data_IF_640122587829
#
_entry.id   IF_640122587829
#
_cell.length_a   1.000
_cell.length_b   1.000
_cell.length_c   1.000
_cell.angle_alpha   90.00
_cell.angle_beta   90.00
_cell.angle_gamma   90.00
#
_symmetry.space_group_name_H-M   'P 1'
#
loop_
_entity.id
_entity.type
_entity.pdbx_description
1 polymer ?
#
# COMPACT_ATOMS: atom_id res chain seq x y z
N UNK A 1 50.37 -0.73 -2.84
CA UNK A 1 48.98 0.10 -2.84
C UNK A 1 47.78 -0.74 -2.34
N UNK A 2 47.33 -0.30 -1.43
CA UNK A 2 45.58 -0.76 -1.33
C UNK A 2 45.13 -1.13 -2.26
N UNK A 3 44.68 -2.14 -2.97
CA UNK A 3 43.16 -2.34 -4.11
C UNK A 3 42.44 -2.18 -3.56
N UNK A 4 41.23 -1.09 -3.69
CA UNK A 4 39.76 -0.69 -3.33
C UNK A 4 39.25 -1.66 -4.00
N UNK A 5 37.90 -2.54 -3.12
CA UNK A 5 37.42 -3.40 -3.57
C UNK A 5 36.16 -2.33 -4.27
N UNK A 6 35.21 -2.97 -5.01
CA UNK A 6 34.02 -2.49 -5.35
C UNK A 6 32.97 -2.54 -3.89
N UNK A 7 31.81 -2.03 -3.97
CA UNK A 7 30.83 -2.50 -3.16
C UNK A 7 30.52 -4.20 -2.85
N UNK A 8 30.18 -4.60 -4.29
CA UNK A 8 29.75 -5.94 -4.37
C UNK A 8 30.70 -6.75 -4.18
N UNK A 9 32.48 -6.53 -4.39
CA UNK A 9 33.46 -7.19 -3.42
C UNK A 9 33.36 -7.55 -2.26
N UNK A 10 33.55 -6.04 -1.66
CA UNK A 10 33.50 -6.05 -0.13
C UNK A 10 32.11 -6.83 0.63
N UNK A 11 31.31 -6.92 0.50
CA UNK A 11 29.69 -7.42 0.59
C UNK A 11 30.29 -8.84 1.12
N UNK A 12 30.98 -9.62 -0.76
CA UNK A 12 31.29 -10.92 -0.99
C UNK A 12 32.17 -11.33 0.20
N UNK A 13 33.33 -10.14 0.28
CA UNK A 13 34.41 -10.38 1.53
C UNK A 13 34.10 -10.33 2.62
N UNK A 14 33.06 -9.86 2.66
CA UNK A 14 32.64 -9.26 4.66
C UNK A 14 30.98 -9.24 4.49
N UNK A 15 30.43 -10.43 4.54
CA UNK A 15 29.00 -10.93 4.32
C UNK A 15 28.46 -10.58 5.99
N UNK A 16 29.04 -10.08 7.13
CA UNK A 16 29.04 -10.51 8.64
C UNK A 16 28.68 -8.60 8.48
N UNK A 17 29.23 -7.69 7.53
CA UNK A 17 29.05 -6.18 8.13
C UNK A 17 27.86 -5.90 7.32
N UNK A 18 26.88 -6.91 6.75
CA UNK A 18 25.88 -6.23 5.71
C UNK A 18 24.89 -6.75 5.95
N UNK A 19 23.16 -6.19 5.71
CA UNK A 19 22.29 -6.67 5.99
C UNK A 19 21.68 -8.08 5.44
N UNK A 20 21.25 -8.89 5.65
CA UNK A 20 21.35 -10.32 5.16
C UNK A 20 20.04 -10.32 4.27
N UNK A 21 19.49 -9.70 3.02
CA UNK A 21 18.57 -9.33 2.51
C UNK A 21 17.82 -10.47 2.28
N UNK A 22 18.51 -12.08 2.30
CA UNK A 22 18.27 -13.10 1.89
C UNK A 22 16.66 -13.55 2.91
N UNK A 23 16.98 -13.02 3.86
CA UNK A 23 15.59 -13.04 4.76
C UNK A 23 14.17 -12.58 4.50
N UNK A 24 13.98 -11.45 3.26
CA UNK A 24 13.02 -10.91 2.85
C UNK A 24 13.12 -11.80 1.32
N UNK A 25 13.62 -11.74 0.19
CA UNK A 25 13.92 -12.55 -0.38
C UNK A 25 14.76 -13.56 -0.76
N UNK A 26 15.18 -15.02 -1.21
CA UNK A 26 16.24 -15.46 -1.03
C UNK A 26 17.37 -15.40 -2.38
N UNK A 27 16.77 -14.69 -3.39
CA UNK A 27 17.75 -13.66 -4.81
C UNK A 27 16.42 -12.90 -5.42
N UNK A 28 16.81 -12.20 -6.29
CA UNK A 28 16.60 -11.20 -7.24
C UNK A 28 15.60 -11.54 -8.11
N UNK A 29 15.71 -12.71 -7.93
CA UNK A 29 14.79 -13.70 -9.02
C UNK A 29 13.18 -13.63 -8.35
N UNK A 30 13.28 -14.28 -7.14
CA UNK A 30 12.40 -14.38 -5.78
C UNK A 30 11.59 -13.21 -5.97
N UNK A 31 12.62 -11.79 -5.44
CA UNK A 31 11.75 -10.70 -5.94
C UNK A 31 10.95 -10.88 -6.51
N UNK A 32 11.71 -10.68 -8.21
CA UNK A 32 10.91 -10.49 -9.29
C UNK A 32 9.46 -11.34 -9.74
N UNK A 33 9.48 -12.59 -8.60
CA UNK A 33 7.98 -13.32 -8.95
C UNK A 33 7.37 -12.66 -8.27
N UNK A 34 7.80 -12.06 -6.99
CA UNK A 34 6.81 -11.52 -5.79
C UNK A 34 5.76 -10.28 -6.41
N UNK A 35 7.26 -9.35 -7.23
CA UNK A 35 7.03 -8.33 -8.18
C UNK A 35 5.67 -8.63 -9.10
N UNK A 36 5.66 -9.58 -9.39
CA UNK A 36 4.83 -9.98 -10.86
C UNK A 36 3.38 -10.01 -10.03
N UNK A 37 3.42 -11.01 -9.04
CA UNK A 37 2.67 -11.34 -8.35
C UNK A 37 1.67 -10.22 -7.54
N UNK A 38 1.91 -9.15 -7.50
CA UNK A 38 1.86 -8.21 -6.62
C UNK A 38 1.16 -7.43 -7.91
N UNK A 39 1.76 -7.20 -8.73
CA UNK A 39 0.87 -6.24 -10.11
C UNK A 39 -0.03 -7.11 -10.45
N UNK A 40 -0.51 -8.41 -10.65
CA UNK A 40 -1.38 -9.19 -11.17
C UNK A 40 -2.38 -8.78 -10.19
N UNK A 41 -2.44 -8.83 -8.55
CA UNK A 41 -2.89 -8.44 -8.15
C UNK A 41 -3.95 -7.29 -7.73
N UNK A 42 -3.19 -6.19 -8.36
CA UNK A 42 -4.07 -5.30 -8.88
C UNK A 42 -4.77 -5.23 -9.90
N UNK A 43 -6.04 -5.22 -9.65
CA UNK A 43 -7.57 -4.79 -10.35
C UNK A 43 -8.47 -5.63 -9.87
N UNK A 44 -7.71 -6.84 -8.78
CA UNK A 44 -8.93 -7.33 -7.53
C UNK A 44 -10.08 -6.22 -7.22
N UNK A 45 -9.47 -5.33 -7.05
CA UNK A 45 -10.42 -4.25 -6.25
C UNK A 45 -11.24 -3.98 -6.82
N UNK A 46 -11.71 -3.59 -8.10
CA UNK A 46 -12.28 -2.85 -8.92
C UNK A 46 -13.81 -4.16 -8.54
N UNK A 47 -13.76 -4.97 -8.60
CA UNK A 47 -14.88 -5.98 -7.73
C UNK A 47 -16.03 -5.57 -6.48
N UNK A 48 -14.78 -4.77 -5.56
CA UNK A 48 -15.46 -4.03 -4.26
C UNK A 48 -15.64 -2.23 -4.36
N UNK A 49 -15.54 -1.97 -5.33
CA UNK A 49 -15.86 -0.90 -5.82
C UNK A 49 -17.43 -0.33 -5.81
N UNK A 50 -17.86 0.63 -4.96
CA UNK A 50 -19.18 0.60 -4.81
C UNK A 50 -20.13 -0.55 -4.25
N UNK A 51 -19.52 -1.06 -3.50
CA UNK A 51 -20.42 -2.65 -2.71
C UNK A 51 -19.81 -2.88 -1.58
N UNK A 52 -18.63 -1.75 -1.03
CA UNK A 52 -18.14 -2.22 0.29
C UNK A 52 -19.98 -2.03 1.53
N UNK A 53 -20.90 -1.15 1.36
CA UNK A 53 -21.98 -1.15 2.21
C UNK A 53 -22.83 -2.79 1.73
N UNK A 54 -22.54 -3.66 0.56
CA UNK A 54 -23.69 -4.31 0.18
C UNK A 54 -23.92 -5.39 1.49
N UNK A 55 -22.44 -5.79 2.24
CA UNK A 55 -22.77 -6.77 3.41
C UNK A 55 -21.62 -6.71 4.21
N UNK A 56 -21.79 -7.01 5.22
CA UNK A 56 -20.28 -7.22 6.40
C UNK A 56 -19.19 -8.06 5.38
N UNK A 57 -19.60 -9.23 5.05
CA UNK A 57 -18.82 -10.04 4.25
C UNK A 57 -17.89 -9.50 2.80
N UNK A 58 -18.57 -8.78 2.50
CA UNK A 58 -18.54 -7.62 1.15
C UNK A 58 -17.05 -6.71 1.91
N UNK A 59 -17.13 -6.21 2.58
CA UNK A 59 -16.62 -5.31 3.51
C UNK A 59 -15.36 -5.94 4.16
N UNK A 60 -15.37 -6.99 4.60
CA UNK A 60 -14.22 -7.80 5.15
C UNK A 60 -13.52 -8.53 3.93
N UNK A 61 -13.76 -9.01 3.22
CA UNK A 61 -13.48 -9.02 1.91
C UNK A 61 -12.31 -8.27 1.22
N UNK A 62 -13.08 -7.10 1.10
CA UNK A 62 -12.01 -5.94 0.57
C UNK A 62 -10.81 -5.64 1.48
N UNK A 63 -11.23 -5.17 3.09
CA UNK A 63 -10.40 -4.85 3.55
C UNK A 63 -9.04 -6.34 4.09
N UNK A 64 -9.73 -7.76 4.02
CA UNK A 64 -8.48 -8.52 3.96
C UNK A 64 -7.78 -8.61 2.73
N UNK A 65 -8.19 -7.75 1.61
CA UNK A 65 -7.34 -8.14 0.67
C UNK A 65 -6.44 -7.07 0.21
N UNK A 66 -7.05 -6.04 0.70
CA UNK A 66 -6.08 -5.10 0.53
C UNK A 66 -5.16 -4.85 1.60
N UNK A 67 -4.81 -5.77 2.59
CA UNK A 67 -4.42 -5.43 3.61
C UNK A 67 -3.16 -6.80 3.24
N UNK A 68 -3.67 -8.11 2.28
CA UNK A 68 -2.91 -9.23 1.67
C UNK A 68 -1.94 -8.64 0.79
N UNK A 69 -2.46 -7.74 -0.45
CA UNK A 69 -1.52 -7.57 -0.97
C UNK A 69 -0.73 -6.20 -0.59
N UNK A 70 -1.50 -5.63 0.12
CA UNK A 70 -0.36 -4.26 0.93
C UNK A 70 0.95 -4.91 1.45
N UNK A 71 0.73 -5.67 2.63
CA UNK A 71 2.11 -6.70 3.02
C UNK A 71 2.68 -7.74 2.27
N UNK A 72 2.21 -7.76 0.82
CA UNK A 72 3.33 -8.66 0.15
C UNK A 72 3.97 -7.32 -0.74
N UNK A 73 3.16 -6.16 -1.51
CA UNK A 73 3.83 -5.00 -1.57
C UNK A 73 4.87 -4.44 -0.85
N UNK A 74 4.81 -4.32 0.62
CA UNK A 74 5.73 -3.87 1.83
C UNK A 74 7.00 -4.64 1.47
N UNK A 75 6.86 -5.72 1.63
CA UNK A 75 8.11 -6.94 1.21
C UNK A 75 9.03 -6.54 -0.06
N UNK A 76 8.06 -6.32 -1.15
CA UNK A 76 8.85 -6.27 -2.17
C UNK A 76 9.48 -4.57 -2.47
N UNK A 77 8.96 -3.64 -1.89
CA UNK A 77 9.28 -2.12 -1.71
C UNK A 77 10.56 -2.31 -0.52
N UNK A 78 10.53 -2.90 0.36
CA UNK A 78 12.11 -2.93 1.49
C UNK A 78 13.02 -3.98 0.56
N UNK A 79 13.10 -4.57 0.74
CA UNK A 79 13.88 -5.24 -0.02
C UNK A 79 14.67 -4.21 -1.75
N UNK A 80 13.64 -3.85 -2.28
CA UNK A 80 14.37 -3.10 -3.57
C UNK A 80 15.14 -1.68 -2.82
N UNK A 81 14.18 -1.10 -1.65
CA UNK A 81 14.56 -0.11 -1.43
C UNK A 81 16.62 -0.16 -0.31
N UNK A 82 16.38 -1.41 0.13
CA UNK A 82 17.30 -1.89 0.88
C UNK A 82 18.78 -2.08 -0.07
N UNK A 83 18.07 -2.71 -0.72
CA UNK A 83 19.50 -3.02 -1.75
C UNK A 83 19.60 -1.61 -2.97
N UNK A 84 19.00 -0.57 -2.59
CA UNK A 84 19.52 0.67 -3.11
C UNK A 84 20.04 1.17 -2.73
N UNK A 85 20.11 1.20 -1.11
CA UNK A 85 20.91 1.83 0.18
C UNK A 85 22.28 1.09 0.44
N UNK A 86 22.36 -0.31 -0.10
CA UNK A 86 23.81 -0.79 -0.01
C UNK A 86 24.91 -0.23 -1.06
N UNK A 87 24.22 0.30 -2.30
CA UNK A 87 25.30 0.93 -3.43
C UNK A 87 24.05 1.89 -4.64
N UNK A 88 23.70 3.11 -3.81
CA UNK A 88 23.24 4.25 -4.82
C UNK A 88 23.71 4.26 -6.09
N UNK A 89 24.67 3.63 -6.30
CA UNK A 89 25.29 4.06 -7.99
C UNK A 89 25.09 2.56 -8.92
N UNK A 90 24.78 1.86 -7.68
CA UNK A 90 24.19 0.14 -9.12
C UNK A 90 22.68 1.09 -9.45
N UNK A 91 22.78 0.41 -11.00
CA UNK A 91 21.89 1.01 -11.92
C UNK A 91 20.82 0.47 -11.49
N UNK A 92 21.14 -1.38 -11.55
CA UNK A 92 20.63 -2.44 -11.21
C UNK A 92 19.10 -2.21 -9.97
N UNK A 93 19.71 -1.88 -8.80
CA UNK A 93 19.15 -1.95 -7.55
C UNK A 93 18.26 -0.42 -7.58
N UNK A 94 18.87 0.94 -8.47
CA UNK A 94 18.08 1.58 -8.14
C UNK A 94 17.03 1.57 -9.24
N UNK A 95 17.04 0.89 -10.09
CA UNK A 95 15.87 0.89 -11.34
C UNK A 95 14.58 -0.54 -10.49
N UNK A 96 15.26 -1.09 -9.50
CA UNK A 96 14.41 -2.00 -8.93
C UNK A 96 13.73 -1.29 -7.63
N UNK A 97 13.89 -0.33 -7.17
CA UNK A 97 13.60 0.84 -5.87
C UNK A 97 12.37 1.31 -7.00
N UNK A 98 12.64 2.23 -8.04
CA UNK A 98 11.96 3.17 -8.66
C UNK A 98 10.66 1.84 -9.31
N UNK A 99 10.71 0.61 -9.53
CA UNK A 99 9.41 -0.11 -10.23
C UNK A 99 8.90 -0.20 -8.75
N UNK A 100 9.63 -0.35 -7.84
CA UNK A 100 8.36 -0.72 -6.94
C UNK A 100 7.98 0.43 -6.47
N UNK A 101 8.80 1.26 -6.48
CA UNK A 101 7.89 2.65 -5.63
C UNK A 101 6.82 2.89 -6.41
N UNK A 102 6.72 2.39 -8.05
CA UNK A 102 5.71 2.91 -8.78
C UNK A 102 4.76 1.77 -8.72
N UNK A 103 5.00 0.56 -8.19
CA UNK A 103 3.99 -0.55 -8.00
C UNK A 103 2.89 0.16 -6.22
N UNK A 104 3.89 0.66 -5.45
CA UNK A 104 3.38 1.42 -3.98
C UNK A 104 2.07 2.47 -5.00
N UNK A 105 2.68 3.27 -6.22
CA UNK A 105 1.48 4.56 -6.40
C UNK A 105 0.00 3.48 -7.26
N UNK A 106 0.56 2.87 -8.33
CA UNK A 106 -0.24 2.03 -8.41
C UNK A 106 -1.19 1.51 -7.60
N UNK A 107 -0.96 0.24 -6.41
CA UNK A 107 -1.68 0.54 -5.77
C UNK A 107 -2.51 1.17 -4.67
N UNK A 108 -1.91 2.08 -4.32
CA UNK A 108 -2.82 3.39 -3.62
C UNK A 108 -3.98 4.30 -4.45
N UNK A 109 -3.29 3.90 -5.37
CA UNK A 109 -4.46 4.69 -6.51
C UNK A 109 -5.60 4.04 -6.84
N UNK A 110 -5.08 2.27 -7.05
CA UNK A 110 -6.22 1.33 -7.18
C UNK A 110 -7.17 1.45 -6.26
N UNK A 111 -6.85 0.98 -4.20
CA UNK A 111 -7.38 1.35 -3.78
C UNK A 111 -8.06 2.50 -3.63
N UNK A 112 -7.56 3.98 -3.59
CA UNK A 112 -8.55 5.08 -2.71
C UNK A 112 -9.40 5.08 -2.87
N UNK A 113 -10.58 4.42 -3.10
CA UNK A 113 -11.84 4.60 -2.80
C UNK A 113 -12.11 3.91 -1.71
N UNK A 114 -11.21 3.13 -1.10
CA UNK A 114 -11.84 2.41 0.31
C UNK A 114 -11.97 3.50 1.36
N UNK A 115 -11.19 4.30 1.62
CA UNK A 115 -11.36 5.06 3.02
C UNK A 115 -13.44 5.78 2.57
N UNK A 116 -12.97 7.11 1.40
CA UNK A 116 -14.05 7.27 0.19
C UNK A 116 -15.67 6.69 1.05
N UNK A 117 -15.77 5.50 0.59
CA UNK A 117 -17.15 4.22 0.38
C UNK A 117 -17.21 4.27 1.65
N UNK A 118 -16.09 4.08 2.37
CA UNK A 118 -16.60 3.11 3.94
C UNK A 118 -17.30 4.75 4.59
N UNK A 119 -16.87 5.82 4.40
CA UNK A 119 -17.50 6.70 5.30
C UNK A 119 -18.72 7.61 4.71
N UNK A 120 -18.97 6.80 3.17
CA UNK A 120 -20.29 7.18 2.73
C UNK A 120 -21.44 6.05 3.45
N UNK A 121 -21.11 5.26 4.18
CA UNK A 121 -21.76 3.90 4.95
C UNK A 121 -22.22 5.05 6.78
N UNK A 122 -23.07 4.84 7.06
CA UNK A 122 -23.42 5.66 8.24
C UNK A 122 -22.88 4.73 9.37
N UNK A 123 -22.58 5.36 10.59
CA UNK A 123 -22.08 4.56 11.87
C UNK A 123 -22.69 3.41 12.24
N UNK A 124 -23.70 3.43 12.09
CA UNK A 124 -24.47 2.32 12.62
C UNK A 124 -24.38 1.37 11.91
N UNK A 125 -24.69 1.12 10.85
CA UNK A 125 -24.06 -0.06 9.60
C UNK A 125 -22.87 -0.34 9.89
N UNK A 126 -21.25 0.75 9.92
CA UNK A 126 -20.41 -0.29 10.01
C UNK A 126 -20.11 -1.09 11.79
N UNK A 127 -20.93 -0.19 12.47
CA UNK A 127 -21.23 -1.30 14.10
C UNK A 127 -21.61 -2.46 13.57
N UNK A 128 -23.01 -2.49 12.87
CA UNK A 128 -23.83 -3.53 12.91
C UNK A 128 -23.24 -4.83 12.04
N UNK A 129 -22.03 -4.10 10.85
CA UNK A 129 -21.07 -4.96 10.48
C UNK A 129 -19.82 -5.55 11.27
N UNK A 130 -19.79 -4.84 12.50
CA UNK A 130 -18.27 -5.38 12.77
C UNK A 130 -18.90 -6.25 13.67
N UNK A 131 -20.19 -6.27 14.20
CA UNK A 131 -21.45 -7.24 15.33
C UNK A 131 -21.48 -8.53 14.73
N UNK A 132 -22.09 -8.54 13.33
CA UNK A 132 -22.44 -9.48 12.55
C UNK A 132 -20.94 -10.52 11.77
N UNK A 133 -20.24 -10.21 11.84
CA UNK A 133 -18.83 -10.73 11.28
C UNK A 133 -18.06 -10.79 11.97
N UNK A 134 -17.48 -11.97 12.92
CA UNK A 134 -16.29 -11.60 13.86
C UNK A 134 -15.29 -11.61 13.03
N UNK A 135 -14.87 -11.84 12.14
CA UNK A 135 -13.65 -11.67 11.27
C UNK A 135 -13.35 -10.07 11.07
N UNK A 136 -14.46 -9.25 10.92
CA UNK A 136 -14.69 -7.67 11.11
C UNK A 136 -13.81 -7.20 12.02
N UNK A 137 -13.96 -7.78 13.53
CA UNK A 137 -13.09 -7.54 14.49
C UNK A 137 -11.82 -7.28 14.76
N UNK A 138 -10.86 -7.74 13.50
CA UNK A 138 -9.65 -7.33 13.59
C UNK A 138 -9.32 -6.20 12.89
N UNK A 139 -10.27 -5.89 12.33
CA UNK A 139 -10.07 -4.40 11.70
C UNK A 139 -11.00 -3.04 12.51
N UNK A 140 -11.68 -3.82 13.65
CA UNK A 140 -12.41 -2.76 14.38
C UNK A 140 -12.04 -1.26 14.73
N UNK A 141 -10.63 -1.73 15.15
CA UNK A 141 -9.79 -0.12 15.70
C UNK A 141 -9.20 0.85 14.20
N UNK A 142 -8.92 -0.05 13.20
CA UNK A 142 -8.88 0.62 11.81
C UNK A 142 -10.32 1.57 11.39
N UNK A 143 -11.84 0.72 11.03
CA UNK A 143 -12.77 1.13 10.98
C UNK A 143 -13.06 2.66 11.82
N UNK A 144 -12.89 2.49 13.35
CA UNK A 144 -12.94 3.40 14.14
C UNK A 144 -12.32 4.47 14.03
N UNK A 145 -10.65 4.33 13.69
CA UNK A 145 -9.83 5.74 12.97
C UNK A 145 -9.96 6.18 11.78
N UNK A 146 -11.14 5.61 10.48
CA UNK A 146 -11.67 6.06 9.85
C UNK A 146 -12.71 6.82 10.06
N UNK A 147 -13.47 6.15 10.94
CA UNK A 147 -14.96 7.36 11.51
C UNK A 147 -14.80 8.10 12.30
N UNK A 148 -13.24 8.19 12.76
CA UNK A 148 -12.87 9.69 13.72
C UNK A 148 -12.47 10.51 12.82
N UNK A 149 -12.34 10.52 11.17
CA UNK A 149 -12.17 11.23 9.74
C UNK A 149 -13.65 12.14 9.81
N UNK A 150 -14.81 11.58 9.73
CA UNK A 150 -16.44 12.06 9.37
C UNK A 150 -15.89 13.45 9.85
N UNK A 151 -15.78 14.15 10.84
CA UNK A 151 -16.26 15.44 10.60
C UNK A 151 -15.25 16.00 9.84
N UNK A 152 -14.24 15.66 9.42
CA UNK A 152 -12.84 16.30 7.97
C UNK A 152 -13.27 15.53 7.10
N UNK A 153 -14.32 15.39 6.99
CA UNK A 153 -14.56 14.82 5.49
C UNK A 153 -16.17 15.92 4.74
N UNK A 154 -16.07 16.13 4.00
CA UNK A 154 -16.88 16.80 3.04
C UNK A 154 -17.84 16.27 2.94
N UNK A 155 -19.53 16.02 2.57
CA UNK A 155 -20.59 15.27 2.19
C UNK A 155 -19.98 15.87 0.40
N UNK A 156 -20.91 15.15 -0.27
CA UNK A 156 -20.35 15.39 -1.45
C UNK A 156 -20.87 16.41 -2.41
N UNK A 157 -22.26 17.06 -1.95
CA UNK A 157 -22.03 18.36 -2.45
C UNK A 157 -21.36 19.56 -2.02
N UNK A 158 -20.78 19.52 -0.88
CA UNK A 158 -20.07 19.90 0.05
C UNK A 158 -18.37 19.65 -0.79
N UNK A 159 -18.02 19.29 -0.88
CA UNK A 159 -17.06 18.53 -2.02
C UNK A 159 -16.90 18.79 -3.25
N UNK A 160 -18.17 18.98 -4.35
CA UNK A 160 -17.99 19.57 -5.26
C UNK A 160 -18.30 21.20 -5.48
N UNK A 161 -19.11 21.55 -4.70
CA UNK A 161 -18.75 22.96 -4.27
C UNK A 161 -17.93 23.87 -3.96
N UNK A 162 -16.84 22.81 -2.91
CA UNK A 162 -15.05 23.22 -2.66
C UNK A 162 -14.20 23.03 -4.47
N UNK A 163 -14.57 22.25 -4.82
CA UNK A 163 -14.24 21.84 -6.07
C UNK A 163 -14.14 23.33 -7.27
N UNK A 164 -15.55 23.79 -7.15
CA UNK A 164 -16.37 24.29 -8.19
C UNK A 164 -15.43 26.23 -7.87
N UNK A 165 -15.15 26.24 -5.67
CA UNK A 165 -14.85 27.23 -5.66
C UNK A 165 -13.45 27.43 -5.70
N UNK A 166 -12.76 26.46 -6.04
CA UNK A 166 -11.06 26.53 -6.01
C UNK A 166 -10.62 27.27 -6.58
N UNK A 167 -10.65 27.26 -8.11
CA UNK A 167 -10.02 28.52 -9.22
C UNK A 167 -10.69 29.96 -8.41
N UNK A 168 -11.70 30.30 -7.93
CA UNK A 168 -11.96 31.59 -7.38
C UNK A 168 -10.93 31.74 -6.08
N UNK A 169 -10.77 30.77 -5.16
CA UNK A 169 -9.68 31.34 -4.19
C UNK A 169 -8.39 30.88 -4.22
N UNK A 170 -8.04 30.86 -5.63
CA UNK A 170 -6.77 29.89 -5.81
C UNK A 170 -5.93 31.43 -6.71
N UNK A 171 -7.02 32.74 -6.83
CA UNK A 171 -6.36 34.03 -7.42
C UNK A 171 -5.83 34.95 -6.06
N UNK A 172 -4.69 35.86 -6.02
CA UNK A 172 -4.30 36.37 -4.59
C UNK A 172 -5.25 37.36 -4.90
#
# INVERSE_FOLDING_TARGET
MSQQLSREEQERKYPEYTWDLTTIFPSDDAFEAAFKDVENDIGKEEQFKGHLGDSADTLYQALALEDEIGTKLEKVYVYAHLKQDQDTANDQYTGMEARAHQLIIKFSSAWSFLVPEILQLDEETIQTFIQSNDKLKQYEFDLQLINEKRPHILDADTEKLLTEAQDALSTP
#
